data_IF_869550345901
#
_entry.id   IF_869550345901
#
_cell.length_a   1.000
_cell.length_b   1.000
_cell.length_c   1.000
_cell.angle_alpha   90.00
_cell.angle_beta   90.00
_cell.angle_gamma   90.00
#
_symmetry.space_group_name_H-M   'P 1'
#
loop_
_entity.id
_entity.type
_entity.pdbx_description
1 polymer ?
#
# COMPACT_ATOMS: atom_id res chain seq x y z
N UNK A 1 -8.95 -12.88 5.42
CA UNK A 1 -9.34 -11.52 6.76
C UNK A 1 -9.90 -10.58 5.34
N UNK A 2 -10.78 -9.34 6.21
CA UNK A 2 -11.08 -7.98 5.64
C UNK A 2 -9.57 -7.61 5.15
N UNK A 3 -10.26 -6.48 4.70
CA UNK A 3 -9.21 -5.34 4.29
C UNK A 3 -8.26 -4.64 6.01
N UNK A 4 -8.95 -4.25 6.46
CA UNK A 4 -9.08 -3.91 7.73
C UNK A 4 -8.43 -4.46 8.76
N UNK A 5 -9.05 -5.84 8.80
CA UNK A 5 -8.16 -6.95 9.55
C UNK A 5 -6.32 -7.09 9.11
N UNK A 6 -6.34 -7.04 7.81
CA UNK A 6 -5.07 -6.89 7.45
C UNK A 6 -4.21 -5.54 8.12
N UNK A 7 -4.59 -4.47 7.91
CA UNK A 7 -4.26 -3.34 8.38
C UNK A 7 -3.67 -3.47 9.53
N UNK A 8 -4.79 -4.11 10.94
CA UNK A 8 -4.72 -3.52 12.40
C UNK A 8 -3.14 -5.13 12.43
N UNK A 9 -3.35 -6.25 11.71
CA UNK A 9 -1.73 -6.71 12.17
C UNK A 9 -0.45 -6.28 10.96
N UNK A 10 -1.07 -6.21 10.00
CA UNK A 10 0.23 -5.12 10.02
C UNK A 10 0.89 -3.97 10.64
N UNK A 11 -0.32 -3.41 11.49
CA UNK A 11 0.10 -1.93 12.46
C UNK A 11 1.11 -2.92 13.73
N UNK A 12 0.47 -3.64 13.74
CA UNK A 12 1.20 -4.20 15.15
C UNK A 12 2.75 -5.08 14.94
N UNK A 13 2.95 -5.61 13.46
CA UNK A 13 4.20 -6.19 12.79
C UNK A 13 5.41 -5.16 13.31
N UNK A 14 6.39 -5.80 13.45
CA UNK A 14 7.56 -5.43 13.75
C UNK A 14 8.87 -5.29 12.39
N UNK A 15 8.07 -6.65 11.57
CA UNK A 15 8.84 -6.91 10.55
C UNK A 15 7.98 -7.51 9.20
N UNK A 16 8.57 -7.10 7.91
CA UNK A 16 7.44 -7.33 6.89
C UNK A 16 8.55 -7.84 5.39
N UNK A 17 7.85 -9.11 4.94
CA UNK A 17 8.67 -9.46 4.07
C UNK A 17 7.90 -9.11 2.77
N UNK A 18 8.06 -8.24 1.68
CA UNK A 18 7.00 -8.19 0.59
C UNK A 18 7.46 -8.26 -0.88
N UNK A 19 7.01 -9.32 -1.51
CA UNK A 19 7.34 -9.28 -2.92
C UNK A 19 6.33 -9.29 -3.98
N UNK A 20 6.18 -8.42 -4.55
CA UNK A 20 5.56 -8.03 -5.71
C UNK A 20 5.99 -7.64 -7.46
N UNK A 21 5.68 -9.32 -8.19
CA UNK A 21 6.73 -9.51 -9.26
C UNK A 21 6.58 -8.24 -9.86
N UNK A 22 5.28 -7.13 -10.21
CA UNK A 22 5.40 -7.11 -11.53
C UNK A 22 4.41 -5.25 -11.05
N UNK A 23 4.25 -5.17 -9.78
CA UNK A 23 3.84 -4.01 -8.69
C UNK A 23 4.86 -3.30 -7.76
N UNK A 24 4.97 -1.61 -8.01
CA UNK A 24 6.09 -1.43 -6.54
C UNK A 24 4.89 -1.93 -5.44
N UNK A 25 5.58 -2.60 -4.26
CA UNK A 25 5.18 -2.53 -2.93
C UNK A 25 3.85 -1.39 -2.37
N UNK A 26 2.93 -2.27 -2.23
CA UNK A 26 2.04 -1.08 -1.35
C UNK A 26 2.61 0.26 -0.69
N UNK A 27 3.07 -0.04 0.44
CA UNK A 27 3.40 1.00 1.22
C UNK A 27 4.68 1.78 0.85
N UNK A 28 4.96 1.43 -0.13
CA UNK A 28 6.01 1.93 -1.16
C UNK A 28 5.66 2.90 -2.46
N UNK A 29 3.64 2.51 -2.55
CA UNK A 29 3.66 3.46 -3.75
C UNK A 29 2.59 4.86 -2.83
N UNK A 30 3.16 5.79 -4.04
CA UNK A 30 2.74 7.27 -4.01
C UNK A 30 1.20 7.36 -4.54
N UNK A 31 0.49 8.76 -4.26
CA UNK A 31 -1.18 8.40 -4.61
C UNK A 31 -1.31 8.55 -6.16
N UNK A 32 -0.34 9.44 -6.82
CA UNK A 32 -0.59 8.91 -8.44
C UNK A 32 -0.79 7.87 -9.19
N UNK A 33 0.52 6.64 -8.15
CA UNK A 33 0.58 5.39 -8.44
C UNK A 33 -0.73 4.69 -8.31
N UNK A 34 -1.09 4.65 -6.65
CA UNK A 34 -2.34 4.27 -6.02
C UNK A 34 -3.84 4.33 -6.97
N UNK A 35 -3.70 5.77 -7.35
CA UNK A 35 -4.95 5.89 -8.05
C UNK A 35 -5.02 5.61 -9.67
N UNK A 36 -3.88 5.11 -10.24
CA UNK A 36 -3.52 4.83 -11.72
C UNK A 36 -3.83 3.43 -11.64
N UNK A 37 -3.85 2.38 -10.81
CA UNK A 37 -3.87 1.13 -10.65
C UNK A 37 -5.24 0.93 -9.84
N UNK A 38 -5.77 1.73 -9.07
CA UNK A 38 -7.20 2.04 -9.12
C UNK A 38 -8.33 2.00 -10.00
N UNK A 39 -8.21 3.12 -11.26
CA UNK A 39 -8.49 2.98 -12.57
C UNK A 39 -8.39 1.89 -13.14
N UNK A 40 -7.52 0.67 -13.17
CA UNK A 40 -7.38 0.01 -13.85
C UNK A 40 -8.34 -1.01 -13.43
N UNK A 41 -8.31 -1.06 -11.94
CA UNK A 41 -9.18 -2.23 -11.38
C UNK A 41 -10.38 -2.03 -11.13
N UNK A 42 -10.72 -0.74 -11.05
CA UNK A 42 -12.08 -0.18 -10.77
C UNK A 42 -12.66 0.69 -12.08
N UNK A 43 -12.77 -0.14 -13.31
CA UNK A 43 -13.23 0.83 -14.40
C UNK A 43 -14.33 2.29 -13.97
N UNK A 44 -15.13 1.76 -12.84
CA UNK A 44 -16.34 2.52 -12.34
C UNK A 44 -15.72 3.39 -11.25
N UNK A 45 -14.71 3.81 -11.28
CA UNK A 45 -13.61 4.61 -10.21
C UNK A 45 -14.35 5.55 -10.47
N UNK A 46 -14.85 6.66 -9.51
CA UNK A 46 -14.98 8.32 -9.39
C UNK A 46 -13.68 8.71 -8.77
N UNK A 47 -13.78 10.29 -8.33
CA UNK A 47 -12.26 10.54 -8.19
C UNK A 47 -12.17 10.33 -7.02
N UNK A 48 -13.37 10.52 -6.42
CA UNK A 48 -14.01 10.43 -4.61
C UNK A 48 -13.54 8.63 -4.56
N UNK A 49 -13.43 7.94 -5.00
CA UNK A 49 -13.12 6.93 -4.75
C UNK A 49 -11.78 6.00 -4.79
N UNK A 50 -10.89 6.97 -5.82
CA UNK A 50 -9.52 7.60 -5.91
C UNK A 50 -9.30 7.74 -5.02
N UNK A 51 -9.07 8.99 -4.22
CA UNK A 51 -8.43 9.82 -3.51
C UNK A 51 -9.04 8.81 -2.35
N UNK A 52 -9.86 8.07 -2.27
CA UNK A 52 -10.00 7.72 -0.46
C UNK A 52 -9.29 5.90 -0.73
N UNK A 53 -8.89 5.64 -2.41
CA UNK A 53 -7.88 4.56 -1.95
C UNK A 53 -6.24 5.16 -1.75
N UNK A 54 -6.15 6.41 -2.77
CA UNK A 54 -4.75 6.96 -2.22
C UNK A 54 -4.72 7.37 -0.39
N UNK A 55 -5.41 7.40 -0.15
CA UNK A 55 -5.31 8.16 1.34
C UNK A 55 -5.06 6.96 2.17
N UNK A 56 -6.24 6.04 2.31
CA UNK A 56 -5.93 5.01 2.98
C UNK A 56 -4.95 4.03 2.72
N UNK A 57 -4.22 4.14 1.56
CA UNK A 57 -2.40 3.47 1.12
C UNK A 57 -1.50 4.18 2.08
N UNK A 58 -1.28 5.79 1.70
CA UNK A 58 -0.88 7.27 2.61
C UNK A 58 -0.80 6.68 4.33
N UNK A 59 -2.13 6.45 4.50
CA UNK A 59 -2.17 6.01 6.13
C UNK A 59 -1.43 4.89 6.97
N UNK A 60 -1.50 3.69 5.61
CA UNK A 60 -1.11 2.80 5.81
C UNK A 60 0.92 2.84 6.29
N UNK A 61 1.12 3.86 4.97
CA UNK A 61 2.63 4.17 5.56
C UNK A 61 3.08 4.93 6.67
N UNK A 62 2.51 5.21 7.20
CA UNK A 62 2.41 5.59 8.36
C UNK A 62 3.60 4.80 9.63
N UNK A 63 2.90 3.22 9.40
CA UNK A 63 4.26 2.06 9.86
C UNK A 63 5.47 2.31 9.73
N UNK A 64 5.69 2.50 8.71
CA UNK A 64 7.26 2.76 8.16
C UNK A 64 8.08 3.88 9.29
N UNK A 65 7.71 5.34 9.67
CA UNK A 65 7.45 6.22 10.23
C UNK A 65 7.23 6.14 11.46
N UNK A 66 6.45 5.59 12.32
CA UNK A 66 6.02 6.00 13.75
C UNK A 66 7.55 5.94 14.81
N UNK A 67 7.06 5.53 15.98
CA UNK A 67 8.44 5.89 16.56
C UNK A 67 9.19 4.41 16.71
N UNK A 68 8.52 3.13 16.73
CA UNK A 68 9.04 1.54 16.59
C UNK A 68 8.53 1.28 15.09
N UNK A 69 9.41 2.24 13.96
CA UNK A 69 8.99 1.45 12.67
C UNK A 69 9.23 0.34 12.27
N UNK A 70 8.43 -0.10 11.19
CA UNK A 70 8.16 -1.38 10.59
C UNK A 70 9.39 -1.57 10.04
N UNK A 71 10.51 -3.11 10.17
CA UNK A 71 11.07 -2.92 9.43
C UNK A 71 10.37 -3.74 7.82
N UNK A 72 10.57 -2.68 6.56
CA UNK A 72 9.99 -3.84 5.63
C UNK A 72 11.19 -3.88 4.18
N UNK A 73 11.31 -5.44 4.16
CA UNK A 73 12.44 -5.95 3.28
C UNK A 73 11.37 -6.04 2.04
N UNK A 74 11.70 -5.69 0.89
CA UNK A 74 11.26 -5.98 -0.25
C UNK A 74 12.05 -6.16 -1.59
N UNK A 75 11.27 -7.13 -2.49
CA UNK A 75 11.63 -7.08 -3.64
C UNK A 75 11.23 -6.40 -4.70
N UNK A 76 12.25 -6.04 -5.10
CA UNK A 76 11.72 -5.14 -6.50
C UNK A 76 11.82 -5.43 -7.56
N UNK A 77 10.56 -6.00 -8.42
CA UNK A 77 11.41 -6.36 -9.96
C UNK A 77 11.60 -5.04 -10.77
N UNK A 78 12.54 -4.48 -11.83
CA UNK A 78 13.00 -3.82 -12.32
C UNK A 78 12.02 -2.95 -13.37
N UNK A 79 11.21 -4.56 -13.91
CA UNK A 79 10.20 -3.77 -14.88
C UNK A 79 8.98 -3.15 -13.69
N UNK A 80 8.81 -3.47 -12.57
CA UNK A 80 7.90 -2.56 -11.89
C UNK A 80 7.91 -0.98 -11.67
#
# INVERSE_FOLDING_TARGET
>A
PSYAAYIAVEWDAVEMYDVEPILIPGLLQVPAYTKALARIHIPSADEDLLETRAQVRQDRRKTLTREDPLQLWAIVSESA
#
